data_IF_389996054768
#
_entry.id   IF_389996054768
#
_cell.length_a   1.000
_cell.length_b   1.000
_cell.length_c   1.000
_cell.angle_alpha   90.00
_cell.angle_beta   90.00
_cell.angle_gamma   90.00
#
_symmetry.space_group_name_H-M   'P 1'
#
loop_
_entity.id
_entity.type
_entity.pdbx_description
1 polymer ?
#
# COMPACT_ATOMS: atom_id res chain seq x y z
N UNK A 1 63.55 40.28 50.51
CA UNK A 1 63.41 40.98 49.14
C UNK A 1 62.86 40.41 48.28
N UNK A 2 61.16 40.21 48.45
CA UNK A 2 60.35 39.09 47.57
C UNK A 2 59.76 37.08 47.48
N UNK A 3 59.18 36.48 47.95
CA UNK A 3 57.76 37.07 47.91
C UNK A 3 56.94 36.08 48.18
N UNK A 4 55.52 35.96 49.03
CA UNK A 4 54.53 35.00 48.84
C UNK A 4 54.71 33.52 48.84
N UNK A 5 53.97 32.69 48.76
CA UNK A 5 53.85 31.30 48.76
C UNK A 5 52.61 30.84 49.75
N UNK A 6 51.22 31.52 49.72
CA UNK A 6 50.59 30.24 50.71
C UNK A 6 49.77 29.36 49.77
N UNK A 7 50.08 27.64 50.40
CA UNK A 7 49.24 26.80 49.19
C UNK A 7 48.29 26.31 49.73
N UNK A 8 47.26 26.57 49.86
CA UNK A 8 45.55 26.35 50.15
C UNK A 8 45.61 25.01 49.40
N UNK A 9 45.43 23.68 50.56
CA UNK A 9 45.04 22.83 49.88
C UNK A 9 42.97 22.63 49.25
N UNK A 10 42.64 22.54 48.42
CA UNK A 10 41.24 22.63 48.30
C UNK A 10 40.71 21.27 48.37
N UNK A 11 40.32 20.96 48.73
CA UNK A 11 39.45 19.10 48.77
C UNK A 11 38.43 19.23 48.35
N UNK A 12 38.68 18.89 46.90
CA UNK A 12 37.91 18.58 45.99
C UNK A 12 36.35 17.33 46.37
N UNK A 13 35.15 17.53 46.65
CA UNK A 13 34.46 16.68 47.58
C UNK A 13 33.31 16.29 45.73
N UNK A 14 34.08 15.07 45.41
CA UNK A 14 33.67 14.20 43.96
C UNK A 14 31.94 13.56 45.16
N UNK A 15 31.09 14.46 44.24
CA UNK A 15 29.16 13.84 44.62
C UNK A 15 29.32 13.14 42.96
N UNK A 16 28.62 11.86 43.15
CA UNK A 16 28.86 10.82 42.16
C UNK A 16 27.30 11.07 42.43
N UNK A 17 26.64 11.82 41.78
CA UNK A 17 25.03 12.02 41.37
C UNK A 17 24.53 10.56 40.69
N UNK A 18 24.02 9.70 41.00
CA UNK A 18 23.03 8.43 40.71
C UNK A 18 21.91 9.04 39.88
N UNK A 19 22.36 9.36 38.50
CA UNK A 19 20.92 9.92 38.18
C UNK A 19 20.42 8.25 37.54
N UNK A 20 19.87 7.77 38.44
CA UNK A 20 18.29 6.70 37.90
C UNK A 20 17.45 7.24 36.98
N UNK A 21 18.18 7.30 35.75
CA UNK A 21 17.29 7.28 34.30
C UNK A 21 16.06 6.19 34.10
N UNK A 22 15.14 6.72 34.57
CA UNK A 22 14.27 5.63 34.41
C UNK A 22 13.92 6.22 32.58
N UNK A 23 14.09 5.07 31.38
CA UNK A 23 13.95 5.01 30.51
C UNK A 23 12.21 4.98 30.73
N UNK A 24 11.93 5.74 30.63
CA UNK A 24 10.49 5.76 29.96
C UNK A 24 9.84 5.29 29.07
N UNK A 25 9.06 4.09 28.34
CA UNK A 25 8.78 3.54 27.34
C UNK A 25 8.40 4.67 26.42
N UNK A 26 9.02 5.02 25.19
CA UNK A 26 7.74 6.38 24.42
C UNK A 26 7.22 5.29 23.76
N UNK A 27 5.53 4.85 24.60
CA UNK A 27 4.52 4.92 23.46
C UNK A 27 4.40 5.48 22.28
N UNK A 28 4.49 4.70 21.13
CA UNK A 28 4.17 5.96 19.88
C UNK A 28 2.71 5.84 19.92
N UNK A 29 2.84 7.56 19.62
CA UNK A 29 1.38 7.81 19.46
C UNK A 29 0.91 6.63 18.44
N UNK A 30 0.03 6.09 18.95
CA UNK A 30 -0.90 5.29 17.82
C UNK A 30 -2.09 6.18 17.47
N UNK A 31 -2.10 7.12 16.86
CA UNK A 31 -3.31 8.04 16.82
C UNK A 31 -4.98 6.81 16.72
N UNK A 32 -5.41 6.56 17.72
CA UNK A 32 -6.85 6.72 17.33
C UNK A 32 -7.41 7.48 17.15
N UNK A 33 -6.90 8.07 15.61
CA UNK A 33 -8.55 8.46 14.57
C UNK A 33 -9.51 7.44 15.04
N UNK A 34 -10.74 7.58 15.31
CA UNK A 34 -11.77 6.99 14.85
C UNK A 34 -12.05 7.12 13.72
N UNK A 35 -11.39 6.22 12.82
CA UNK A 35 -12.21 6.35 11.38
C UNK A 35 -13.17 6.41 11.06
N UNK A 36 -13.56 7.46 10.07
CA UNK A 36 -15.62 7.66 10.33
C UNK A 36 -14.84 7.04 8.50
N UNK A 37 -15.83 6.16 8.67
CA UNK A 37 -16.65 5.48 6.42
C UNK A 37 -16.74 7.03 5.66
N UNK A 38 -16.14 7.59 4.91
CA UNK A 38 -16.93 8.29 4.16
C UNK A 38 -18.11 7.88 2.96
N UNK A 39 -19.25 8.20 2.86
CA UNK A 39 -20.64 8.15 2.29
C UNK A 39 -20.47 8.88 0.85
N UNK A 40 -19.54 9.90 0.52
CA UNK A 40 -19.62 10.80 -0.57
C UNK A 40 -18.48 11.69 -0.55
N UNK A 41 -17.62 11.33 -2.16
CA UNK A 41 -16.46 12.00 -2.73
C UNK A 41 -16.40 12.71 -3.60
N UNK A 42 -15.75 13.46 -3.90
CA UNK A 42 -15.56 13.99 -5.35
C UNK A 42 -17.25 14.41 -5.93
N UNK A 43 -18.29 14.95 -5.59
CA UNK A 43 -19.47 15.04 -5.93
C UNK A 43 -20.31 13.80 -6.20
N UNK A 44 -19.68 12.40 -5.42
CA UNK A 44 -20.67 11.11 -5.93
C UNK A 44 -20.89 10.81 -4.61
N UNK A 45 -21.99 9.86 -4.55
CA UNK A 45 -21.96 8.87 -3.70
C UNK A 45 -21.19 7.65 -3.54
N UNK A 46 -20.81 7.27 -2.00
CA UNK A 46 -19.58 6.10 -2.06
C UNK A 46 -20.69 4.78 -1.89
N UNK A 47 -20.45 3.67 -2.52
CA UNK A 47 -21.11 2.60 -2.07
C UNK A 47 -20.73 1.74 -0.44
N UNK A 48 -21.07 1.83 0.77
CA UNK A 48 -20.84 1.67 2.08
C UNK A 48 -20.15 0.34 1.79
N UNK A 49 -19.23 0.08 2.84
CA UNK A 49 -17.77 -1.07 2.78
C UNK A 49 -19.04 -2.20 3.13
N UNK A 50 -20.05 -2.50 3.90
CA UNK A 50 -21.01 -3.72 4.57
C UNK A 50 -21.68 -3.76 3.10
N UNK A 51 -21.52 -2.99 2.19
CA UNK A 51 -22.76 -3.40 1.15
C UNK A 51 -22.38 -3.34 0.29
N UNK A 52 -20.88 -3.21 -0.31
CA UNK A 52 -19.85 -3.92 -1.47
C UNK A 52 -19.54 -5.06 -1.38
N UNK A 53 -20.01 -6.18 -2.36
CA UNK A 53 -19.91 -7.36 -2.61
C UNK A 53 -18.13 -7.72 -2.58
N UNK A 54 -17.74 -9.43 -1.84
CA UNK A 54 -16.21 -9.30 -1.98
C UNK A 54 -16.48 -11.05 -2.81
N UNK A 55 -14.97 -10.87 -3.27
CA UNK A 55 -14.76 -12.08 -3.82
C UNK A 55 -13.14 -12.53 -3.53
N UNK A 56 -13.07 -13.52 -2.89
CA UNK A 56 -11.57 -14.42 -2.53
C UNK A 56 -11.61 -15.46 -2.93
N UNK A 57 -10.19 -16.03 -3.76
CA UNK A 57 -10.13 -17.48 -3.86
C UNK A 57 -9.85 -18.36 -2.45
N UNK A 58 -9.49 -18.10 -1.55
CA UNK A 58 -9.57 -18.96 -0.31
C UNK A 58 -9.57 -17.80 1.41
N UNK A 59 -10.44 -17.15 0.91
CA UNK A 59 -11.55 -16.38 1.73
C UNK A 59 -10.60 -15.38 2.32
N UNK A 60 -10.81 -14.85 3.80
CA UNK A 60 -9.91 -13.25 4.10
C UNK A 60 -8.95 -13.96 4.66
N UNK A 61 -7.48 -12.90 4.53
CA UNK A 61 -6.36 -13.09 4.58
C UNK A 61 -6.38 -12.32 6.44
N UNK A 62 -6.11 -12.73 7.08
CA UNK A 62 -5.36 -11.60 8.45
C UNK A 62 -3.57 -11.77 8.33
N UNK A 63 -3.49 -10.22 7.41
CA UNK A 63 -1.91 -9.68 7.77
C UNK A 63 -1.39 -8.94 8.62
N UNK A 64 -0.69 -9.64 9.47
CA UNK A 64 -0.12 -8.78 10.83
C UNK A 64 1.01 -7.21 10.21
N UNK A 65 0.09 -6.40 10.49
CA UNK A 65 1.11 -5.07 9.85
C UNK A 65 2.35 -4.86 10.67
N UNK A 66 2.64 -5.47 11.70
CA UNK A 66 3.90 -4.88 12.44
C UNK A 66 4.70 -5.61 11.31
N UNK A 67 4.68 -6.68 11.08
CA UNK A 67 5.46 -7.60 10.32
C UNK A 67 5.21 -7.91 8.79
N UNK A 68 4.13 -7.10 8.41
CA UNK A 68 4.64 -6.96 6.99
C UNK A 68 5.62 -5.80 5.94
N UNK A 69 5.72 -6.79 4.94
CA UNK A 69 6.47 -6.29 4.10
C UNK A 69 5.96 -6.37 2.28
N UNK A 70 6.35 -5.32 1.96
CA UNK A 70 5.68 -5.25 0.13
C UNK A 70 7.49 -5.59 -0.60
N UNK A 71 7.29 -7.08 -1.20
CA UNK A 71 8.65 -6.67 -2.44
C UNK A 71 8.34 -6.73 -3.55
N UNK A 72 9.55 -5.93 -3.78
CA UNK A 72 9.55 -5.21 -5.05
C UNK A 72 10.67 -5.82 -5.83
N UNK A 73 10.38 -6.49 -7.08
CA UNK A 73 12.03 -7.55 -7.43
C UNK A 73 12.00 -7.57 -8.82
N UNK A 74 12.61 -8.21 -9.80
CA UNK A 74 12.52 -8.32 -11.10
C UNK A 74 13.52 -7.27 -11.63
N UNK A 75 12.95 -6.64 -13.07
CA UNK A 75 13.38 -5.56 -13.64
C UNK A 75 13.49 -4.25 -13.30
N UNK A 76 14.15 -4.47 -11.77
CA UNK A 76 14.39 -3.21 -11.65
C UNK A 76 16.18 -2.93 -11.04
N UNK A 77 16.58 -1.82 -10.92
CA UNK A 77 17.64 -1.65 -10.46
C UNK A 77 18.48 -1.56 -9.23
N UNK A 78 17.27 -1.72 -8.54
CA UNK A 78 17.31 -1.76 -7.24
C UNK A 78 16.15 -2.60 -6.04
N UNK A 79 16.19 -3.84 -6.10
CA UNK A 79 15.03 -4.30 -5.16
C UNK A 79 14.46 -3.75 -4.00
N UNK A 80 13.20 -3.61 -3.50
CA UNK A 80 12.64 -2.95 -2.60
C UNK A 80 12.09 -4.00 -1.52
N UNK A 81 12.38 -3.94 -0.38
CA UNK A 81 11.53 -4.55 0.96
C UNK A 81 10.78 -3.19 1.91
N UNK A 82 9.61 -2.57 1.28
CA UNK A 82 8.96 -1.59 1.98
C UNK A 82 7.90 -2.01 2.87
N UNK A 83 7.91 -1.77 4.38
CA UNK A 83 7.16 -1.80 5.40
C UNK A 83 5.84 -1.45 5.21
N UNK A 84 5.11 -1.67 6.03
CA UNK A 84 3.73 -0.95 5.91
C UNK A 84 3.95 0.42 6.60
N UNK A 85 4.86 1.56 7.48
CA UNK A 85 4.80 2.78 7.85
C UNK A 85 5.43 3.21 6.34
N UNK A 86 6.51 2.70 6.32
CA UNK A 86 7.32 3.49 4.80
C UNK A 86 6.60 3.50 3.63
N UNK A 87 5.34 2.70 3.35
CA UNK A 87 4.24 2.84 2.41
C UNK A 87 3.27 4.52 2.64
N UNK A 88 3.23 4.10 4.34
CA UNK A 88 1.92 5.47 4.16
C UNK A 88 3.68 6.19 4.14
N UNK A 89 3.85 6.71 4.52
CA UNK A 89 5.51 7.69 3.99
C UNK A 89 5.55 7.89 2.83
N UNK A 90 5.05 7.25 1.92
CA UNK A 90 5.09 7.72 0.73
C UNK A 90 4.18 8.54 -0.36
N UNK A 91 4.34 9.23 -1.12
CA UNK A 91 3.42 9.99 -1.80
C UNK A 91 2.18 9.62 -1.86
N UNK A 92 0.62 10.51 -1.17
CA UNK A 92 -0.35 10.19 -1.46
C UNK A 92 -1.27 10.47 -2.88
N UNK A 93 -1.72 8.85 -3.61
CA UNK A 93 -2.60 9.12 -3.95
C UNK A 93 -4.25 9.29 -3.49
N UNK A 94 -5.38 9.93 -3.92
CA UNK A 94 -6.68 9.89 -3.34
C UNK A 94 -7.51 10.24 -3.75
N UNK A 95 -8.55 9.04 -4.73
CA UNK A 95 -9.43 9.18 -5.86
C UNK A 95 -10.92 8.59 -5.51
N UNK A 96 -11.51 9.17 -6.66
CA UNK A 96 -12.92 8.26 -6.75
C UNK A 96 -12.54 7.04 -7.99
N UNK A 97 -12.71 5.90 -7.33
CA UNK A 97 -13.04 4.83 -8.90
C UNK A 97 -13.49 3.87 -8.09
N UNK A 98 -14.54 3.40 -9.46
CA UNK A 98 -15.18 2.46 -9.70
C UNK A 98 -14.51 1.31 -9.93
N UNK A 99 -15.16 0.07 -9.33
CA UNK A 99 -14.41 -1.17 -9.30
C UNK A 99 -15.54 -1.71 -10.13
N UNK A 100 -15.80 -2.32 -11.20
CA UNK A 100 -16.56 -3.45 -11.94
C UNK A 100 -16.71 -4.95 -11.99
N UNK A 101 -17.28 -6.15 -11.86
CA UNK A 101 -16.95 -7.17 -11.66
C UNK A 101 -17.72 -7.38 -13.04
N UNK A 102 -17.05 -9.06 -13.74
CA UNK A 102 -17.14 -9.72 -14.80
C UNK A 102 -19.02 -10.49 -14.66
N UNK A 103 -18.85 -10.25 -13.04
CA UNK A 103 -20.47 -11.14 -12.63
C UNK A 103 -21.39 -9.96 -13.01
N UNK A 104 -21.41 -8.82 -13.47
CA UNK A 104 -22.13 -7.74 -13.83
C UNK A 104 -22.40 -6.43 -12.41
N UNK A 105 -21.37 -6.71 -11.55
CA UNK A 105 -22.00 -5.86 -10.70
C UNK A 105 -20.52 -5.49 -9.75
N UNK A 106 -20.95 -4.58 -9.32
CA UNK A 106 -19.67 -3.34 -8.86
C UNK A 106 -20.16 -2.14 -7.98
N UNK A 107 -18.95 -1.12 -7.46
CA UNK A 107 -19.44 -0.33 -5.82
C UNK A 107 -18.53 0.62 -6.55
N UNK A 108 -18.64 1.97 -6.02
CA UNK A 108 -18.16 3.13 -6.65
C UNK A 108 -17.41 3.68 -4.44
N UNK A 109 -15.96 3.75 -5.12
CA UNK A 109 -15.44 3.71 -3.66
C UNK A 109 -14.62 5.09 -3.68
N UNK A 110 -13.88 5.77 -2.72
CA UNK A 110 -13.17 6.12 -2.15
C UNK A 110 -11.52 6.10 -2.14
N UNK A 111 -10.82 5.75 -3.30
CA UNK A 111 -9.30 5.31 -2.74
C UNK A 111 -8.24 5.98 -2.28
N UNK A 112 -7.39 5.93 -1.06
CA UNK A 112 -6.12 6.43 -0.84
C UNK A 112 -5.41 5.39 -0.94
N UNK A 113 -3.83 5.51 -1.33
CA UNK A 113 -2.99 4.16 -1.72
C UNK A 113 -1.62 5.74 -2.34
N UNK A 114 -0.31 4.83 -2.48
CA UNK A 114 0.51 5.23 -2.75
C UNK A 114 0.91 4.74 -4.71
N UNK A 115 1.00 5.44 -5.23
CA UNK A 115 1.49 5.12 -6.82
C UNK A 115 2.23 4.16 -7.29
N UNK A 116 2.15 3.19 -8.27
CA UNK A 116 3.10 2.58 -8.44
C UNK A 116 4.63 2.64 -9.12
N UNK A 117 4.18 4.53 -9.71
CA UNK A 117 5.23 5.16 -10.51
C UNK A 117 6.27 5.59 -9.15
N UNK A 118 5.26 6.04 -8.10
CA UNK A 118 6.55 6.01 -6.89
C UNK A 118 7.26 5.23 -6.45
N UNK A 119 6.65 4.15 -6.66
CA UNK A 119 7.32 2.64 -5.74
C UNK A 119 8.82 2.53 -6.87
N UNK A 120 8.30 3.24 -8.39
CA UNK A 120 8.81 2.85 -9.04
C UNK A 120 10.11 3.42 -9.22
N UNK A 121 9.92 5.01 -9.44
CA UNK A 121 11.06 5.94 -8.90
C UNK A 121 12.05 5.44 -7.79
N UNK A 122 12.00 4.79 -6.61
CA UNK A 122 12.20 4.53 -5.67
C UNK A 122 13.73 3.34 -6.26
N UNK A 123 12.88 2.26 -6.90
CA UNK A 123 13.59 1.17 -6.99
C UNK A 123 14.49 1.08 -8.89
N UNK A 124 13.73 1.96 -9.22
CA UNK A 124 14.64 2.37 -10.98
C UNK A 124 14.35 1.45 -11.94
N UNK A 125 12.99 1.42 -12.92
CA UNK A 125 12.63 0.48 -13.83
C UNK A 125 14.06 0.15 -14.85
N UNK A 126 14.39 -0.66 -15.15
CA UNK A 126 15.46 -1.44 -16.38
C UNK A 126 14.98 -1.23 -17.31
N UNK A 127 15.68 -0.93 -18.42
CA UNK A 127 14.99 -0.64 -19.95
C UNK A 127 14.51 -2.33 -20.13
N UNK A 128 13.27 -2.02 -20.82
CA UNK A 128 12.66 -3.18 -21.56
C UNK A 128 11.54 -3.93 -20.73
N UNK A 129 11.56 -3.68 -19.62
CA UNK A 129 10.16 -4.11 -18.63
C UNK A 129 9.28 -4.01 -19.13
N UNK A 130 8.38 -4.45 -19.36
CA UNK A 130 6.92 -4.55 -19.54
C UNK A 130 5.23 -5.27 -19.26
N UNK A 131 5.63 -5.62 -18.26
CA UNK A 131 4.28 -6.31 -17.44
C UNK A 131 4.87 -6.13 -15.73
N UNK A 132 3.83 -5.99 -14.92
CA UNK A 132 3.81 -6.42 -13.71
C UNK A 132 3.15 -6.96 -13.14
N UNK A 133 3.66 -8.42 -12.06
CA UNK A 133 2.90 -9.56 -11.85
C UNK A 133 2.92 -8.80 -10.07
N UNK A 134 1.60 -9.63 -9.76
CA UNK A 134 1.68 -8.94 -8.35
C UNK A 134 1.06 -10.37 -7.42
N UNK A 135 1.48 -10.45 -6.76
CA UNK A 135 1.66 -12.12 -6.06
C UNK A 135 0.76 -11.66 -4.33
N UNK A 136 -0.14 -12.60 -4.02
CA UNK A 136 -0.84 -12.39 -2.87
C UNK A 136 -0.48 -13.41 -2.00
N UNK A 137 -1.42 -13.10 -0.48
CA UNK A 137 -1.04 -13.76 0.37
C UNK A 137 -1.87 -15.04 0.34
N UNK A 138 -3.08 -15.03 -0.30
CA UNK A 138 -4.01 -16.07 -0.77
C UNK A 138 -3.25 -16.95 -1.81
N UNK A 139 -2.02 -17.07 -2.22
CA UNK A 139 -1.97 -17.43 -3.83
C UNK A 139 -2.23 -16.88 -4.70
N UNK A 140 -2.99 -15.91 -4.81
CA UNK A 140 -3.87 -15.17 -5.94
C UNK A 140 -2.35 -14.63 -6.68
N UNK A 141 -2.58 -14.40 -7.70
CA UNK A 141 -2.07 -13.41 -8.78
C UNK A 141 -2.49 -13.45 -10.36
N UNK A 142 -1.92 -11.86 -10.63
CA UNK A 142 -2.50 -11.43 -11.76
C UNK A 142 -1.44 -10.35 -12.11
N UNK A 143 -1.35 -10.07 -13.59
CA UNK A 143 -0.45 -9.27 -14.20
C UNK A 143 -1.00 -7.81 -15.01
N UNK A 144 -0.24 -7.04 -14.75
CA UNK A 144 -1.30 -6.09 -15.68
C UNK A 144 0.07 -5.32 -16.98
N UNK A 145 0.13 -5.04 -17.80
CA UNK A 145 1.03 -4.32 -18.82
C UNK A 145 1.36 -2.85 -17.76
N UNK A 146 2.55 -2.75 -17.77
CA UNK A 146 3.09 -1.75 -17.28
C UNK A 146 3.12 -0.20 -18.06
N UNK A 147 2.73 0.08 -19.24
CA UNK A 147 2.84 1.08 -19.81
C UNK A 147 0.78 1.42 -19.60
N UNK A 148 0.08 0.47 -19.22
CA UNK A 148 -1.15 0.84 -18.33
C UNK A 148 -1.00 0.94 -17.03
N UNK A 149 -0.21 0.78 -16.13
CA UNK A 149 -0.05 0.81 -14.77
C UNK A 149 0.49 2.33 -15.08
N UNK A 150 1.57 2.66 -15.65
CA UNK A 150 2.18 4.45 -15.72
C UNK A 150 1.22 5.45 -16.37
N UNK A 151 0.16 4.90 -17.55
CA UNK A 151 -0.79 5.68 -18.10
C UNK A 151 -1.87 5.90 -17.52
N UNK A 152 -2.38 5.22 -16.25
CA UNK A 152 -3.08 5.43 -15.27
C UNK A 152 -2.89 5.87 -14.03
N UNK A 153 -1.67 6.06 -13.70
CA UNK A 153 -1.19 6.24 -12.36
C UNK A 153 -1.81 5.29 -10.97
N UNK A 154 -1.64 4.18 -11.85
CA UNK A 154 -2.13 3.06 -10.49
C UNK A 154 -1.65 2.74 -9.41
N UNK A 155 -2.59 2.73 -8.76
CA UNK A 155 -2.41 2.74 -6.90
C UNK A 155 -2.55 1.63 -6.63
N UNK A 156 -1.64 1.22 -5.28
CA UNK A 156 -1.51 0.18 -3.81
C UNK A 156 -2.25 1.06 -3.16
N UNK A 157 -3.71 0.71 -3.35
CA UNK A 157 -4.40 1.63 -1.88
C UNK A 157 -4.24 1.06 -0.72
N UNK A 158 -4.38 1.04 0.53
CA UNK A 158 -4.52 1.08 1.98
C UNK A 158 -5.51 1.57 2.96
N UNK A 159 -6.02 2.50 2.16
CA UNK A 159 -7.93 2.71 2.81
C UNK A 159 -8.96 2.64 1.32
N UNK A 160 -9.95 2.72 1.63
CA UNK A 160 -10.77 2.54 1.09
C UNK A 160 -11.96 3.78 2.12
N UNK A 161 -12.43 4.21 1.58
CA UNK A 161 -13.88 5.29 2.01
C UNK A 161 -13.30 6.51 3.21
N UNK A 162 -12.09 6.47 3.12
CA UNK A 162 -11.28 6.78 4.33
C UNK A 162 -11.57 6.27 5.56
N UNK A 163 -11.50 5.07 5.45
CA UNK A 163 -10.96 3.67 6.67
C UNK A 163 -10.41 3.32 6.03
N UNK A 164 -9.08 2.83 7.05
CA UNK A 164 -7.74 1.66 6.97
C UNK A 164 -8.72 0.52 6.06
N UNK A 165 -8.06 0.04 4.86
CA UNK A 165 -8.96 -1.10 4.57
C UNK A 165 -8.98 -2.35 5.77
N UNK A 166 -10.09 -2.85 5.82
CA UNK A 166 -10.81 -4.23 6.25
C UNK A 166 -9.87 -5.33 5.56
N UNK A 167 -9.69 -5.91 6.95
CA UNK A 167 -8.57 -7.76 6.21
C UNK A 167 -9.81 -8.19 5.37
N UNK A 168 -10.94 -8.20 4.99
CA UNK A 168 -11.48 -8.48 3.86
C UNK A 168 -11.86 -7.94 2.44
N UNK A 169 -11.36 -6.54 2.30
CA UNK A 169 -11.22 -6.02 1.48
C UNK A 169 -9.43 -5.59 1.09
N UNK A 170 -8.53 -6.57 1.69
CA UNK A 170 -7.31 -6.40 0.98
C UNK A 170 -6.14 -5.92 1.88
N UNK A 171 -6.55 -5.28 3.59
CA UNK A 171 -5.22 -4.90 4.47
C UNK A 171 -4.22 -6.03 3.91
N UNK A 172 -3.19 -5.53 3.63
CA UNK A 172 -2.74 -3.75 4.28
C UNK A 172 -2.87 -3.40 2.28
N UNK A 173 -2.81 -4.20 1.73
CA UNK A 173 -2.41 -3.32 0.23
C UNK A 173 -3.48 -3.93 -0.59
N UNK A 174 -4.29 -3.12 -1.60
CA UNK A 174 -5.55 -4.04 -2.99
C UNK A 174 -4.81 -2.99 -3.54
N UNK A 175 -4.74 -3.60 -4.93
CA UNK A 175 -4.47 -2.93 -6.10
C UNK A 175 -5.92 -2.32 -6.91
N UNK A 176 -5.62 -0.84 -7.17
CA UNK A 176 -7.20 -0.05 -7.72
C UNK A 176 -6.60 -0.25 -9.08
N UNK A 177 -7.20 -1.53 -10.02
CA UNK A 177 -7.01 -1.15 -11.32
C UNK A 177 -7.75 -0.89 -12.03
N UNK A 178 -8.12 0.35 -12.06
CA UNK A 178 -9.66 1.43 -12.92
C UNK A 178 -9.44 1.07 -14.15
N UNK A 179 -10.58 0.56 -14.81
CA UNK A 179 -10.97 0.31 -16.23
C UNK A 179 -10.06 -1.16 -16.62
N UNK A 180 -10.33 -1.86 -15.15
CA UNK A 180 -10.18 -3.38 -15.37
C UNK A 180 -11.36 -4.14 -14.42
N UNK A 181 -11.81 -5.41 -15.30
CA UNK A 181 -12.20 -6.09 -14.45
C UNK A 181 -12.25 -6.20 -12.76
N UNK A 182 -12.76 -6.69 -11.59
CA UNK A 182 -12.25 -7.33 -10.62
C UNK A 182 -11.40 -7.95 -10.63
N UNK A 183 -11.51 -8.95 -11.20
CA UNK A 183 -9.95 -10.16 -10.77
C UNK A 183 -9.08 -9.20 -11.36
N UNK A 184 -8.69 -8.65 -11.73
CA UNK A 184 -7.41 -7.60 -11.82
C UNK A 184 -7.01 -6.85 -10.39
N UNK A 185 -7.90 -6.41 -9.77
CA UNK A 185 -7.69 -5.59 -8.57
C UNK A 185 -7.60 -6.99 -7.33
N UNK A 186 -6.01 -6.88 -7.31
CA UNK A 186 -5.43 -7.61 -6.38
C UNK A 186 -5.51 -7.53 -4.94
N UNK A 187 -5.94 -8.06 -3.65
CA UNK A 187 -5.97 -7.96 -2.37
C UNK A 187 -4.70 -8.92 -1.97
N UNK A 188 -4.63 -8.17 -0.38
CA UNK A 188 -3.11 -8.86 0.47
C UNK A 188 -2.17 -8.86 -0.54
N UNK A 189 -1.59 -7.80 -1.40
CA UNK A 189 -0.12 -7.85 -1.84
C UNK A 189 1.32 -8.01 -1.23
N UNK A 190 1.81 -8.85 -2.06
CA UNK A 190 2.79 -9.23 -0.56
C UNK A 190 4.33 -9.01 -1.80
N UNK A 191 4.32 -9.39 -2.76
CA UNK A 191 5.37 -9.00 -4.03
C UNK A 191 4.63 -8.50 -5.26
N UNK A 192 5.48 -7.34 -5.76
CA UNK A 192 5.30 -6.86 -6.98
C UNK A 192 7.00 -7.46 -8.02
N UNK A 193 6.45 -8.03 -8.92
CA UNK A 193 7.61 -8.60 -9.77
C UNK A 193 7.78 -7.83 -11.00
N UNK A 194 8.65 -6.96 -11.53
CA UNK A 194 8.88 -6.60 -13.35
C UNK A 194 9.55 -6.98 -13.86
N UNK A 195 8.64 -7.67 -15.16
CA UNK A 195 9.20 -8.48 -15.71
C UNK A 195 9.15 -8.22 -17.25
N UNK A 196 9.36 -8.33 -18.45
CA UNK A 196 9.28 -8.34 -19.77
C UNK A 196 8.49 -9.40 -20.15
N UNK A 197 8.71 -10.70 -19.44
CA UNK A 197 7.42 -11.62 -20.19
C UNK A 197 5.65 -11.55 -20.17
N UNK A 198 5.35 -11.80 -20.71
CA UNK A 198 3.69 -12.44 -20.29
C UNK A 198 3.67 -13.02 -19.52
N UNK A 199 2.65 -12.94 -18.41
CA UNK A 199 2.06 -13.78 -17.10
C UNK A 199 0.53 -13.94 -17.17
N UNK A 200 0.21 -15.04 -17.33
CA UNK A 200 -1.54 -15.27 -16.29
C UNK A 200 -1.12 -15.84 -15.36
N UNK A 201 -1.86 -14.98 -14.63
CA UNK A 201 -2.67 -14.99 -13.12
C UNK A 201 -3.30 -16.56 -13.11
N UNK A 202 -4.22 -16.58 -12.06
CA UNK A 202 -4.90 -16.72 -11.58
C UNK A 202 -6.45 -17.31 -12.42
N UNK A 203 -6.88 -16.01 -12.67
CA UNK A 203 -8.29 -16.21 -13.73
C UNK A 203 -7.82 -16.47 -15.41
N UNK A 204 -6.53 -15.56 -15.17
CA UNK A 204 -5.86 -15.80 -16.78
C UNK A 204 -5.95 -17.18 -17.17
N UNK A 205 -4.75 -17.90 -16.52
CA UNK A 205 -4.49 -18.81 -16.89
C UNK A 205 -5.80 -20.26 -16.90
N UNK A 206 -7.00 -19.57 -16.66
CA UNK A 206 -8.68 -20.48 -16.58
C UNK A 206 -9.48 -19.63 -17.77
N UNK A 207 -8.63 -19.02 -18.65
CA UNK A 207 -9.42 -18.95 -19.37
C UNK A 207 -10.32 -17.26 -20.06
N UNK A 208 -9.73 -16.58 -18.94
CA UNK A 208 -9.92 -15.15 -18.35
C UNK A 208 -9.41 -14.06 -19.42
N UNK A 209 -9.90 -13.04 -19.96
CA UNK A 209 -9.19 -12.29 -20.97
C UNK A 209 -8.20 -11.97 -20.38
N UNK A 210 -6.56 -11.45 -20.79
CA UNK A 210 -5.39 -11.10 -19.79
C UNK A 210 -5.31 -9.51 -19.90
N UNK A 211 -6.30 -9.03 -20.16
CA UNK A 211 -6.24 -7.17 -20.59
C UNK A 211 -7.11 -7.11 -19.42
N UNK A 212 -8.69 -8.15 -19.89
CA UNK A 212 -9.31 -7.42 -19.25
C UNK A 212 -10.16 -6.45 -18.83
N UNK A 213 -9.58 -5.62 -20.07
CA UNK A 213 -10.72 -3.95 -20.30
C UNK A 213 -12.19 -4.20 -20.04
N UNK A 214 -12.64 -3.21 -19.22
CA UNK A 214 -14.41 -3.24 -19.24
C UNK A 214 -14.36 -2.49 -20.38
N UNK A 215 -15.18 -3.45 -20.95
CA UNK A 215 -16.20 -3.18 -22.10
C UNK A 215 -16.89 -1.46 -21.96
N UNK A 216 -17.25 -0.71 -22.96
CA UNK A 216 -17.46 0.51 -22.17
C UNK A 216 -19.17 0.66 -22.21
N UNK A 217 -19.63 0.34 -21.06
CA UNK A 217 -20.98 0.67 -20.42
C UNK A 217 -21.50 2.05 -21.39
N UNK A 218 -22.35 1.56 -22.46
CA UNK A 218 -22.91 2.27 -23.37
C UNK A 218 -23.24 3.59 -22.57
N UNK A 219 -23.02 4.38 -23.13
CA UNK A 219 -23.89 5.82 -22.81
C UNK A 219 -25.05 5.73 -22.49
N UNK A 220 -25.85 5.06 -20.79
CA UNK A 220 -26.86 5.48 -20.56
C UNK A 220 -26.89 7.16 -20.07
N UNK A 221 -27.35 8.09 -20.95
CA UNK A 221 -27.35 9.30 -20.20
C UNK A 221 -28.45 9.76 -19.31
N UNK A 222 -27.68 10.26 -18.11
CA UNK A 222 -28.32 10.18 -16.88
C UNK A 222 -29.81 10.77 -17.22
#
# INVERSE_FOLDING_TARGET
>A
MVLHGRMNFFIFLLVLLLVSGCVEPQQTPTANISETEDTFFAGRELTSIKEQRNNAIKGTQFINEATYTLQVTGMVNKSLNLTYEELLALPVADRFVRMDCVEGWGFDARWTGVTLSSIFNDSGLQPGAKNVIFYCADGYSTSLELDYLRGNDIMLAYRLNNVTLPSDRGFPLQLVAEGRYGYKWAKWITHIEVTDQSYEGFWESRGYSNLAILEKRGFLPF
#
